data_IF_611804613886
#
_entry.id   IF_611804613886
#
_cell.length_a   1.000
_cell.length_b   1.000
_cell.length_c   1.000
_cell.angle_alpha   90.00
_cell.angle_beta   90.00
_cell.angle_gamma   90.00
#
_symmetry.space_group_name_H-M   'P 1'
#
loop_
_entity.id
_entity.type
_entity.pdbx_description
1 polymer ?
#
# COMPACT_ATOMS: atom_id res chain seq x y z
N UNK A 1 39.58 3.94 -55.88
CA UNK A 1 38.49 4.86 -55.73
C UNK A 1 37.93 4.31 -54.29
N UNK A 2 37.51 4.64 -53.60
CA UNK A 2 36.82 5.19 -52.45
C UNK A 2 35.45 4.67 -52.18
N UNK A 3 34.82 4.57 -51.21
CA UNK A 3 35.39 4.81 -49.98
C UNK A 3 33.77 4.97 -48.93
N UNK A 4 33.86 4.35 -47.60
CA UNK A 4 32.94 5.06 -46.22
C UNK A 4 31.24 4.95 -46.59
N UNK A 5 30.52 4.45 -45.64
CA UNK A 5 29.96 4.54 -44.68
C UNK A 5 28.67 4.13 -43.89
N UNK A 6 28.64 3.19 -43.04
CA UNK A 6 27.76 3.52 -41.53
C UNK A 6 26.55 4.14 -41.52
N UNK A 7 26.05 3.94 -40.40
CA UNK A 7 25.03 4.18 -39.55
C UNK A 7 23.84 3.64 -40.03
N UNK A 8 22.27 3.37 -38.99
CA UNK A 8 21.90 3.48 -37.79
C UNK A 8 20.95 2.59 -37.69
N UNK A 9 20.46 1.75 -36.50
CA UNK A 9 19.47 1.70 -35.55
C UNK A 9 19.84 1.86 -34.33
N UNK A 10 19.57 2.99 -33.53
CA UNK A 10 19.12 2.90 -32.06
C UNK A 10 17.86 3.39 -31.61
N UNK A 11 18.17 2.90 -30.19
CA UNK A 11 16.77 3.60 -29.31
C UNK A 11 15.22 3.38 -29.37
N UNK A 12 14.88 2.20 -28.07
CA UNK A 12 13.94 2.47 -27.88
C UNK A 12 13.58 1.41 -26.04
N UNK A 13 14.64 2.30 -25.31
CA UNK A 13 14.66 2.36 -23.96
C UNK A 13 14.30 3.61 -23.05
N UNK A 14 13.14 4.02 -22.92
CA UNK A 14 12.85 5.16 -22.40
C UNK A 14 11.56 5.12 -21.41
N UNK A 15 11.47 5.09 -20.20
CA UNK A 15 10.20 5.64 -19.22
C UNK A 15 9.70 4.48 -18.53
N UNK A 16 10.03 3.47 -17.79
CA UNK A 16 9.11 2.91 -16.55
C UNK A 16 8.67 3.97 -15.98
N UNK A 17 9.05 5.23 -15.80
CA UNK A 17 8.09 6.60 -14.68
C UNK A 17 7.70 7.91 -15.83
N UNK A 18 6.72 7.42 -16.74
CA UNK A 18 6.13 8.17 -17.57
C UNK A 18 4.92 7.86 -17.90
N UNK A 19 3.39 7.39 -16.99
CA UNK A 19 2.60 7.21 -17.27
C UNK A 19 1.89 7.55 -16.16
N UNK A 20 0.78 8.55 -16.01
CA UNK A 20 0.20 8.88 -14.50
C UNK A 20 -0.98 7.60 -14.23
N UNK A 21 -0.54 6.56 -13.87
CA UNK A 21 -0.70 5.49 -12.78
C UNK A 21 -0.52 5.36 -11.93
N UNK A 22 -0.31 6.26 -10.68
CA UNK A 22 0.17 5.94 -9.44
C UNK A 22 -1.07 4.67 -8.96
N UNK A 23 0.24 3.68 -8.13
CA UNK A 23 -0.59 2.47 -8.09
C UNK A 23 -0.47 2.82 -6.51
N UNK A 24 -1.99 2.73 -6.20
CA UNK A 24 -2.14 3.02 -4.88
C UNK A 24 -2.50 1.50 -4.89
N UNK A 25 -1.80 0.82 -3.60
CA UNK A 25 -2.13 -0.13 -2.85
C UNK A 25 -3.65 0.60 -1.93
N UNK A 26 -4.47 -0.22 -2.84
CA UNK A 26 -5.75 0.28 -2.10
C UNK A 26 -6.33 -0.36 -1.36
N UNK A 27 -6.15 -0.53 -0.45
CA UNK A 27 -6.71 -0.81 1.20
C UNK A 27 -8.03 0.31 1.43
N UNK A 28 -7.39 1.38 1.40
CA UNK A 28 -8.81 2.32 1.65
C UNK A 28 -8.80 3.51 0.39
N UNK A 29 -10.09 4.02 -0.13
CA UNK A 29 -10.52 4.94 -0.43
C UNK A 29 -10.08 4.30 -2.24
N UNK A 30 -11.14 4.27 -3.21
CA UNK A 30 -10.99 4.69 -4.45
C UNK A 30 -12.54 5.27 -4.84
N UNK A 31 -12.72 6.64 -5.30
CA UNK A 31 -13.52 6.75 -6.13
C UNK A 31 -13.72 6.20 -8.17
N UNK A 32 -15.06 6.61 -8.28
CA UNK A 32 -14.85 5.84 -9.62
C UNK A 32 -14.27 6.45 -10.74
N UNK A 33 -13.28 5.91 -11.65
CA UNK A 33 -12.96 6.92 -12.91
C UNK A 33 -13.55 5.91 -13.88
N UNK A 34 -13.89 6.02 -14.90
CA UNK A 34 -14.19 5.66 -16.41
C UNK A 34 -13.56 5.28 -17.40
N UNK A 35 -13.86 4.41 -18.07
CA UNK A 35 -13.32 4.15 -19.47
C UNK A 35 -12.15 4.02 -20.17
N UNK A 36 -12.01 2.08 -20.37
CA UNK A 36 -11.40 1.94 -21.57
C UNK A 36 -12.26 2.56 -22.86
N UNK A 37 -11.96 3.43 -23.88
CA UNK A 37 -11.99 3.64 -24.98
C UNK A 37 -10.90 3.85 -26.14
N UNK A 38 -11.56 3.15 -27.09
CA UNK A 38 -10.73 2.87 -28.42
C UNK A 38 -9.75 3.64 -28.83
N UNK A 39 -9.01 3.51 -30.18
CA UNK A 39 -7.96 3.81 -30.89
C UNK A 39 -8.37 3.82 -31.98
N UNK A 40 -8.30 5.15 -32.72
CA UNK A 40 -8.86 5.57 -33.91
C UNK A 40 -7.53 6.51 -34.31
N UNK A 41 -6.67 5.78 -35.20
CA UNK A 41 -5.73 5.53 -36.19
C UNK A 41 -6.31 7.05 -37.03
N UNK A 42 -5.00 7.88 -38.11
CA UNK A 42 -5.64 8.65 -39.31
C UNK A 42 -5.44 7.79 -40.30
N UNK A 43 -6.57 7.79 -40.91
CA UNK A 43 -6.71 7.38 -42.33
C UNK A 43 -7.67 6.24 -43.00
N UNK A 44 -8.84 6.84 -42.50
CA UNK A 44 -9.72 6.47 -43.73
C UNK A 44 -11.14 7.20 -44.38
N UNK A 45 -11.64 7.02 -45.50
CA UNK A 45 -12.30 7.47 -46.13
C UNK A 45 -13.43 7.69 -46.02
N UNK A 46 -14.89 8.89 -46.16
CA UNK A 46 -16.23 8.44 -45.16
C UNK A 46 -16.91 8.31 -45.80
N UNK A 47 -17.86 7.55 -45.60
CA UNK A 47 -19.14 6.73 -46.43
C UNK A 47 -20.35 7.29 -44.84
N UNK A 48 -21.29 7.81 -45.46
CA UNK A 48 -22.29 8.81 -45.22
C UNK A 48 -23.66 8.26 -44.48
N UNK A 49 -23.80 8.61 -43.33
CA UNK A 49 -25.21 8.26 -42.61
C UNK A 49 -25.18 8.94 -40.86
N UNK A 50 -25.21 10.12 -40.88
CA UNK A 50 -24.95 11.15 -39.35
C UNK A 50 -25.85 10.53 -38.33
N UNK A 51 -25.15 10.92 -37.30
CA UNK A 51 -25.99 11.11 -36.41
C UNK A 51 -25.10 10.78 -34.62
N UNK A 52 -23.98 11.96 -34.43
CA UNK A 52 -24.45 13.19 -33.83
C UNK A 52 -24.47 12.66 -31.75
N UNK A 53 -23.10 13.29 -31.57
CA UNK A 53 -22.95 13.24 -30.68
C UNK A 53 -23.78 13.88 -29.24
N UNK A 54 -23.95 13.36 -28.43
CA UNK A 54 -25.03 13.61 -27.02
C UNK A 54 -24.27 14.57 -26.31
N UNK A 55 -24.70 15.65 -25.78
CA UNK A 55 -24.35 16.63 -24.79
C UNK A 55 -24.28 16.31 -23.51
N UNK A 56 -23.25 17.02 -23.06
CA UNK A 56 -22.95 17.18 -21.52
C UNK A 56 -24.45 17.31 -20.82
N UNK A 57 -24.66 16.19 -19.12
CA UNK A 57 -25.82 17.20 -18.71
C UNK A 57 -24.99 17.92 -17.42
N UNK A 58 -25.92 18.42 -17.13
CA UNK A 58 -26.04 19.72 -15.56
C UNK A 58 -25.68 18.92 -14.27
N UNK A 59 -24.79 20.12 -13.74
CA UNK A 59 -24.36 19.79 -12.33
C UNK A 59 -25.83 20.86 -11.61
N UNK A 60 -26.00 19.45 -10.23
CA UNK A 60 -26.90 20.55 -9.50
C UNK A 60 -26.46 20.40 -8.36
N UNK A 61 -26.60 21.61 -7.32
CA UNK A 61 -25.74 21.65 -5.96
C UNK A 61 -26.05 21.16 -4.76
N UNK A 62 -24.77 21.13 -4.39
CA UNK A 62 -24.44 20.41 -3.06
C UNK A 62 -25.12 21.59 -1.77
N UNK A 63 -25.94 20.89 -1.28
CA UNK A 63 -26.51 21.66 0.29
C UNK A 63 -25.44 21.59 1.61
N UNK A 64 -25.60 23.05 2.03
CA UNK A 64 -24.47 23.53 2.99
C UNK A 64 -25.54 23.01 4.26
N UNK A 65 -24.20 22.25 4.86
CA UNK A 65 -24.51 21.69 6.33
C UNK A 65 -23.55 22.85 7.46
N UNK A 66 -23.56 23.61 7.99
CA UNK A 66 -22.84 24.10 9.06
C UNK A 66 -22.70 23.61 9.86
N UNK A 67 -22.13 23.09 10.47
CA UNK A 67 -21.50 23.23 11.66
C UNK A 67 -20.17 23.68 12.44
N UNK A 68 -20.63 24.26 13.71
CA UNK A 68 -19.80 25.02 14.33
C UNK A 68 -18.07 25.20 14.57
N UNK A 69 -17.39 26.22 14.18
CA UNK A 69 -16.38 26.91 14.06
C UNK A 69 -16.25 27.27 15.50
N UNK A 70 -15.12 25.94 16.13
CA UNK A 70 -14.40 26.21 17.17
C UNK A 70 -13.16 26.37 16.63
N UNK A 71 -12.25 27.26 17.57
CA UNK A 71 -11.00 28.24 17.54
C UNK A 71 -10.30 27.06 18.07
N UNK A 72 -9.19 27.03 17.40
CA UNK A 72 -7.96 25.86 17.36
C UNK A 72 -7.12 26.23 18.56
N UNK A 73 -6.92 25.08 19.10
CA UNK A 73 -6.30 24.83 20.70
C UNK A 73 -4.93 23.85 20.83
N UNK A 74 -3.87 23.93 21.50
CA UNK A 74 -2.63 22.99 21.67
C UNK A 74 -2.97 21.69 22.40
N UNK A 75 -2.20 20.88 22.18
CA UNK A 75 -2.62 19.15 22.26
C UNK A 75 -2.73 19.42 24.12
N UNK A 76 -2.83 20.14 24.67
CA UNK A 76 -3.01 20.27 26.19
C UNK A 76 -4.21 21.34 26.20
N UNK A 77 -4.72 21.54 25.33
CA UNK A 77 -6.16 22.64 25.40
C UNK A 77 -6.17 23.97 26.28
N UNK A 78 -5.01 24.86 25.89
CA UNK A 78 -4.27 26.50 25.79
C UNK A 78 -5.17 26.87 24.50
N UNK A 79 -5.68 27.89 24.31
CA UNK A 79 -5.89 28.76 23.24
C UNK A 79 -4.86 29.44 23.14
N UNK A 80 -4.37 29.17 21.44
CA UNK A 80 -3.21 30.42 20.91
C UNK A 80 -4.03 31.54 21.17
N UNK A 81 -3.35 32.79 21.45
CA UNK A 81 -3.30 34.11 21.51
C UNK A 81 -2.99 34.70 19.93
N UNK A 82 -4.20 34.61 18.96
CA UNK A 82 -4.01 35.93 17.86
C UNK A 82 -3.42 35.59 16.98
N UNK A 83 -3.42 34.62 16.00
CA UNK A 83 -3.24 34.64 14.67
C UNK A 83 -1.94 34.82 13.77
N UNK A 84 -0.76 34.49 14.51
CA UNK A 84 0.60 33.53 13.54
C UNK A 84 1.43 32.64 14.60
N UNK A 85 1.56 31.83 13.28
CA UNK A 85 2.31 30.66 13.63
C UNK A 85 2.49 30.24 14.87
N UNK A 86 2.00 28.84 14.63
CA UNK A 86 2.68 27.97 15.73
C UNK A 86 4.13 27.37 15.36
N UNK A 87 5.06 28.22 16.21
CA UNK A 87 6.47 28.07 15.86
C UNK A 87 6.88 26.74 16.36
N UNK A 88 7.28 25.21 15.89
CA UNK A 88 7.05 23.95 16.28
C UNK A 88 9.03 24.05 16.55
N UNK A 89 8.91 24.79 17.73
CA UNK A 89 10.13 24.70 18.21
C UNK A 89 11.22 23.39 18.84
N UNK A 90 10.75 22.12 18.11
CA UNK A 90 11.86 21.15 17.74
C UNK A 90 12.27 20.80 16.32
N UNK A 91 13.57 22.07 16.63
CA UNK A 91 14.47 22.03 15.22
C UNK A 91 15.35 20.34 15.41
N UNK A 92 14.87 19.51 14.80
CA UNK A 92 16.08 18.22 15.10
C UNK A 92 17.62 18.96 14.17
N UNK A 93 18.63 17.78 14.71
CA UNK A 93 19.83 17.98 13.95
C UNK A 93 20.37 16.94 13.31
N UNK A 94 19.62 16.91 12.10
CA UNK A 94 20.23 16.47 10.83
C UNK A 94 21.76 15.97 11.00
N UNK A 95 22.57 15.08 10.59
CA UNK A 95 23.67 14.54 10.05
C UNK A 95 24.39 15.68 8.86
N UNK A 96 23.26 15.27 7.82
CA UNK A 96 23.18 16.08 6.94
C UNK A 96 22.05 16.37 6.09
N UNK A 97 22.14 17.64 5.90
CA UNK A 97 20.99 18.71 5.18
C UNK A 97 21.21 19.08 3.70
N UNK A 98 21.97 18.53 3.10
CA UNK A 98 22.18 19.14 1.76
C UNK A 98 22.65 18.17 0.78
N UNK A 99 22.97 18.00 -0.57
CA UNK A 99 22.59 18.98 -1.60
C UNK A 99 21.21 19.63 -1.73
N UNK A 100 20.62 20.53 -2.29
CA UNK A 100 19.68 20.60 -2.60
C UNK A 100 19.02 20.68 -4.03
N UNK A 101 18.30 20.80 -4.82
CA UNK A 101 18.00 21.09 -6.08
C UNK A 101 16.40 21.99 -5.64
N UNK A 102 16.27 22.69 -6.61
CA UNK A 102 15.35 23.47 -6.66
C UNK A 102 13.99 22.90 -7.12
N UNK A 103 13.00 22.99 -7.07
CA UNK A 103 11.78 22.25 -8.09
C UNK A 103 11.26 23.03 -9.18
N UNK A 104 11.27 22.23 -10.00
CA UNK A 104 10.50 23.34 -11.20
C UNK A 104 8.91 23.55 -11.43
N UNK A 105 8.11 22.67 -10.46
CA UNK A 105 6.60 23.50 -10.74
C UNK A 105 6.27 24.01 -9.01
N UNK A 106 6.76 23.96 -7.95
CA UNK A 106 6.27 24.82 -6.47
C UNK A 106 7.24 26.00 -6.41
N UNK A 107 8.73 25.62 -7.31
CA UNK A 107 9.56 26.22 -6.94
C UNK A 107 10.00 25.64 -5.07
N UNK A 108 9.64 25.04 -4.66
CA UNK A 108 10.18 24.86 -3.00
C UNK A 108 11.79 23.86 -3.39
N UNK A 109 12.31 24.07 -2.25
CA UNK A 109 13.84 23.18 -2.49
C UNK A 109 13.59 21.83 -1.88
N UNK A 110 14.07 20.93 -2.42
CA UNK A 110 14.13 19.17 -2.23
C UNK A 110 15.51 18.50 -1.73
N UNK A 111 15.57 18.62 -0.34
CA UNK A 111 17.33 18.29 -0.29
C UNK A 111 17.17 17.00 0.47
N UNK A 112 18.72 16.70 0.34
CA UNK A 112 19.11 15.78 1.70
C UNK A 112 18.86 15.21 2.88
N UNK A 113 17.94 15.08 3.48
CA UNK A 113 18.62 14.99 5.23
C UNK A 113 18.55 13.52 5.61
N UNK A 114 20.07 13.68 6.67
CA UNK A 114 20.12 12.34 7.22
C UNK A 114 20.46 12.81 8.10
N UNK A 115 19.94 11.44 9.59
CA UNK A 115 20.00 11.34 10.65
C UNK A 115 21.51 9.97 10.70
N UNK A 116 22.94 9.98 11.02
CA UNK A 116 23.36 9.07 11.40
C UNK A 116 23.59 8.08 12.75
N UNK A 117 22.85 8.96 13.82
CA UNK A 117 22.35 8.55 15.31
C UNK A 117 20.84 7.77 15.36
N UNK A 118 20.05 7.41 13.93
CA UNK A 118 19.12 7.31 14.25
C UNK A 118 19.13 5.89 14.31
N UNK A 119 18.09 5.07 15.04
CA UNK A 119 17.89 4.04 15.73
C UNK A 119 19.09 2.92 15.61
N UNK A 120 19.73 3.67 16.74
CA UNK A 120 20.80 2.65 17.79
C UNK A 120 21.86 2.74 16.32
N UNK A 121 22.33 4.25 15.63
CA UNK A 121 23.22 4.51 14.64
C UNK A 121 23.26 3.24 13.15
N UNK A 122 22.17 3.04 13.14
CA UNK A 122 21.78 2.69 12.20
C UNK A 122 21.74 3.59 10.64
N UNK A 123 21.13 4.36 11.27
CA UNK A 123 20.96 5.58 10.56
C UNK A 123 19.96 5.73 9.26
N UNK A 124 19.34 6.95 8.82
CA UNK A 124 18.16 7.08 7.85
C UNK A 124 18.24 8.17 7.01
N UNK A 125 18.09 7.74 5.82
CA UNK A 125 17.91 9.24 4.72
C UNK A 125 17.13 9.38 4.29
N UNK A 126 16.73 10.66 3.73
CA UNK A 126 15.31 11.29 3.29
C UNK A 126 15.81 12.11 2.10
N UNK A 127 14.86 12.34 1.01
CA UNK A 127 14.92 13.39 -0.49
C UNK A 127 13.15 13.71 -0.29
N UNK A 128 13.36 15.26 -0.22
CA UNK A 128 12.20 15.86 0.48
C UNK A 128 12.37 17.32 0.96
N UNK A 129 11.34 18.14 1.05
CA UNK A 129 11.23 19.58 1.18
C UNK A 129 11.87 19.98 2.87
N UNK A 130 12.55 20.88 3.54
CA UNK A 130 12.72 21.10 4.67
C UNK A 130 11.74 20.78 5.01
N UNK A 131 10.32 21.50 5.32
CA UNK A 131 8.94 21.32 5.47
C UNK A 131 8.43 20.02 6.03
N UNK A 132 8.70 19.10 5.54
CA UNK A 132 8.74 17.74 5.35
C UNK A 132 9.43 16.79 6.24
N UNK A 133 10.69 17.42 6.16
CA UNK A 133 11.75 17.12 7.01
C UNK A 133 11.30 17.47 8.07
N UNK A 134 11.10 18.32 8.77
CA UNK A 134 10.55 19.07 10.03
C UNK A 134 9.55 18.34 10.80
N UNK A 135 8.34 18.06 9.65
CA UNK A 135 7.46 17.07 10.73
C UNK A 135 8.08 15.52 10.45
N UNK A 136 8.90 14.66 9.53
CA UNK A 136 9.31 13.87 10.14
C UNK A 136 9.60 13.55 11.40
N UNK A 137 10.68 14.80 12.31
CA UNK A 137 11.50 15.06 13.12
C UNK A 137 10.23 15.17 13.74
N UNK A 138 9.22 15.39 13.97
CA UNK A 138 8.38 15.30 15.50
C UNK A 138 7.75 13.85 15.53
N UNK A 139 7.56 12.93 14.63
CA UNK A 139 7.22 11.64 14.86
C UNK A 139 8.08 10.65 15.75
N UNK A 140 6.93 9.64 16.54
CA UNK A 140 7.46 9.04 17.87
C UNK A 140 9.20 8.33 16.90
N UNK A 141 9.06 8.05 16.01
CA UNK A 141 10.26 7.49 15.33
C UNK A 141 11.43 8.71 16.07
N UNK A 142 11.51 9.97 16.06
CA UNK A 142 12.42 10.96 16.87
C UNK A 142 12.42 11.38 18.00
N UNK A 143 11.13 11.59 18.06
CA UNK A 143 10.74 12.19 19.87
C UNK A 143 10.45 11.14 20.66
N UNK A 144 10.20 9.60 20.74
CA UNK A 144 10.62 8.46 21.40
C UNK A 144 10.89 7.41 20.89
N UNK A 145 12.44 7.73 21.13
CA UNK A 145 13.46 6.36 21.21
C UNK A 145 13.06 4.83 21.86
N UNK A 146 12.12 5.15 22.89
CA UNK A 146 11.90 4.21 23.59
C UNK A 146 10.59 3.57 23.32
N UNK A 147 9.89 3.99 22.17
CA UNK A 147 8.87 3.59 21.84
C UNK A 147 9.56 2.37 20.11
N UNK A 148 10.49 1.96 20.48
CA UNK A 148 11.60 1.09 19.80
C UNK A 148 12.23 -0.03 19.76
N UNK A 149 11.70 -0.30 21.05
CA UNK A 149 12.46 -1.87 21.31
C UNK A 149 11.73 -2.98 20.81
N UNK A 150 12.36 -3.35 19.70
CA UNK A 150 11.59 -4.60 19.37
C UNK A 150 12.23 -4.79 17.59
N UNK A 151 12.16 -3.44 17.02
CA UNK A 151 12.66 -3.56 15.75
C UNK A 151 14.18 -3.54 15.61
N UNK A 152 14.62 -3.37 14.38
CA UNK A 152 15.55 -4.03 13.83
C UNK A 152 16.64 -5.54 14.19
N UNK A 153 15.42 -6.10 15.65
CA UNK A 153 16.35 -6.80 15.82
C UNK A 153 16.83 -8.41 15.56
N UNK A 154 16.66 -8.75 14.26
CA UNK A 154 17.29 -9.72 13.32
C UNK A 154 18.68 -8.90 13.17
N UNK A 155 18.68 -7.71 12.82
CA UNK A 155 19.89 -7.11 12.71
C UNK A 155 20.84 -7.81 13.92
N UNK A 156 20.28 -7.82 15.40
CA UNK A 156 21.13 -7.62 16.76
C UNK A 156 20.96 -8.92 17.01
N UNK A 157 22.23 -9.47 16.98
CA UNK A 157 22.25 -10.97 17.11
C UNK A 157 22.28 -11.17 18.49
N UNK A 158 21.68 -10.44 19.46
CA UNK A 158 20.79 -10.77 20.85
C UNK A 158 19.88 -11.42 20.00
N UNK A 159 18.81 -12.07 19.53
CA UNK A 159 18.02 -12.95 18.91
C UNK A 159 17.80 -13.25 17.58
N UNK A 160 18.49 -14.66 17.68
CA UNK A 160 19.00 -15.03 15.90
C UNK A 160 17.75 -15.03 15.20
N UNK A 161 18.00 -14.89 13.85
CA UNK A 161 16.62 -14.70 13.01
C UNK A 161 15.63 -15.96 12.52
N UNK A 162 14.56 -16.13 12.61
CA UNK A 162 13.83 -17.20 11.84
C UNK A 162 14.12 -17.55 10.52
N UNK A 163 15.34 -17.06 10.20
CA UNK A 163 15.32 -17.31 8.71
C UNK A 163 17.50 -16.88 8.46
N UNK A 164 17.91 -17.83 7.23
CA UNK A 164 18.74 -18.19 6.74
C UNK A 164 18.78 -16.91 5.58
N UNK A 165 19.73 -16.14 5.69
CA UNK A 165 19.97 -15.66 3.51
C UNK A 165 20.36 -17.08 2.70
N UNK A 166 19.84 -17.27 1.56
CA UNK A 166 20.45 -17.99 0.77
C UNK A 166 20.27 -17.74 -1.13
N UNK A 167 21.37 -18.62 -1.94
CA UNK A 167 21.26 -17.93 -3.29
C UNK A 167 20.37 -19.04 -3.46
N UNK A 168 19.05 -18.55 -4.41
CA UNK A 168 17.85 -19.27 -5.34
C UNK A 168 18.50 -19.08 -6.46
N UNK A 169 18.86 -20.62 -7.35
CA UNK A 169 18.63 -20.67 -8.42
C UNK A 169 17.65 -19.85 -9.31
N UNK A 170 18.37 -18.92 -10.12
CA UNK A 170 17.49 -17.77 -11.34
C UNK A 170 16.74 -16.74 -9.99
N UNK A 171 16.58 -16.57 -8.55
CA UNK A 171 16.27 -15.60 -8.20
C UNK A 171 17.02 -14.93 -7.88
N UNK A 172 18.14 -15.12 -7.30
CA UNK A 172 19.49 -14.47 -6.72
C UNK A 172 19.08 -14.85 -5.17
N UNK A 173 19.69 -13.63 -4.13
CA UNK A 173 19.90 -13.91 -3.06
C UNK A 173 18.35 -13.49 -2.71
N UNK A 174 17.84 -15.13 -1.46
CA UNK A 174 16.35 -14.51 -0.52
C UNK A 174 16.54 -15.19 0.82
N UNK A 175 15.38 -14.90 1.46
CA UNK A 175 15.03 -15.64 2.55
C UNK A 175 14.82 -17.11 3.28
N UNK A 176 15.38 -17.90 3.48
CA UNK A 176 14.93 -19.25 3.88
C UNK A 176 14.43 -19.45 5.33
N UNK A 177 13.17 -20.02 6.14
CA UNK A 177 12.79 -20.29 7.52
C UNK A 177 13.90 -21.34 7.83
N UNK A 178 14.42 -21.00 9.28
CA UNK A 178 15.43 -21.89 9.65
C UNK A 178 14.78 -22.22 10.79
N UNK A 179 13.07 -22.14 11.09
CA UNK A 179 12.32 -22.64 11.88
C UNK A 179 11.00 -22.63 11.50
N UNK A 180 10.56 -23.12 12.97
CA UNK A 180 8.63 -22.83 12.25
C UNK A 180 8.53 -21.62 12.57
N UNK A 181 7.64 -20.89 11.61
CA UNK A 181 7.09 -20.00 12.22
C UNK A 181 5.04 -19.28 11.97
N UNK A 182 4.80 -19.53 12.88
CA UNK A 182 3.11 -19.70 12.51
C UNK A 182 2.58 -18.11 12.23
N UNK A 183 1.67 -18.27 11.94
CA UNK A 183 0.71 -17.24 11.24
C UNK A 183 0.23 -16.34 12.29
N UNK A 184 0.86 -14.94 11.78
CA UNK A 184 0.94 -13.99 12.76
C UNK A 184 2.06 -13.71 13.49
N UNK A 185 2.85 -14.57 13.18
CA UNK A 185 4.48 -14.20 13.71
C UNK A 185 5.11 -12.84 13.29
N UNK A 186 6.03 -12.16 13.48
CA UNK A 186 6.80 -11.25 13.31
C UNK A 186 7.87 -11.74 12.90
N UNK A 187 8.17 -11.97 11.32
CA UNK A 187 9.53 -12.06 10.98
C UNK A 187 10.51 -11.26 11.21
N UNK A 188 10.17 -9.95 10.79
CA UNK A 188 11.28 -8.58 10.93
C UNK A 188 10.33 -7.57 10.90
N UNK A 189 11.42 -6.46 11.65
CA UNK A 189 10.62 -5.17 11.34
C UNK A 189 12.02 -4.26 11.29
N UNK A 190 11.86 -3.78 10.21
CA UNK A 190 12.93 -2.50 9.67
C UNK A 190 12.69 -1.12 9.73
N UNK A 191 13.77 -0.52 10.02
CA UNK A 191 13.31 0.99 10.02
C UNK A 191 13.36 1.65 8.42
N UNK A 192 13.30 2.34 7.42
CA UNK A 192 13.32 3.20 6.45
C UNK A 192 14.93 3.51 6.48
N UNK A 193 15.69 2.80 5.62
CA UNK A 193 16.69 3.55 5.06
C UNK A 193 17.16 4.41 4.13
N UNK A 194 15.80 4.35 3.24
CA UNK A 194 16.01 5.53 2.39
C UNK A 194 14.09 5.92 2.02
N UNK A 195 13.72 7.22 1.89
CA UNK A 195 12.79 7.82 1.56
C UNK A 195 12.55 9.03 0.99
N UNK A 196 11.97 8.80 -0.50
CA UNK A 196 11.94 9.35 -1.33
C UNK A 196 10.89 10.19 -1.60
N UNK A 197 10.62 11.38 -1.12
CA UNK A 197 8.78 12.04 -1.34
C UNK A 197 8.63 11.81 -3.27
N UNK A 198 7.47 11.08 -3.65
CA UNK A 198 7.51 11.22 -4.88
C UNK A 198 7.27 12.65 -5.32
N UNK A 199 7.05 13.67 -5.13
CA UNK A 199 6.92 14.50 -5.28
C UNK A 199 8.57 15.66 -6.48
N UNK A 200 9.68 14.29 -5.69
CA UNK A 200 10.80 14.66 -6.47
C UNK A 200 10.94 14.29 -7.55
N UNK A 201 9.96 13.14 -7.48
CA UNK A 201 10.12 12.54 -9.38
C UNK A 201 9.45 13.25 -10.90
N UNK A 202 8.17 14.10 -10.26
CA UNK A 202 7.37 15.20 -10.68
C UNK A 202 8.28 16.51 -10.63
N UNK A 203 8.72 16.87 -9.60
CA UNK A 203 9.72 18.47 -10.02
C UNK A 203 11.25 18.68 -10.18
N UNK A 204 11.70 17.80 -10.11
CA UNK A 204 13.03 17.56 -10.64
C UNK A 204 13.18 16.67 -11.71
N UNK A 205 14.41 17.10 -12.59
CA UNK A 205 15.33 16.17 -13.84
C UNK A 205 15.63 14.88 -12.89
N UNK A 206 15.62 13.84 -14.23
CA UNK A 206 16.36 12.62 -13.84
C UNK A 206 17.80 13.02 -13.27
N UNK A 207 18.34 13.94 -13.44
CA UNK A 207 19.85 13.91 -13.32
C UNK A 207 20.05 14.19 -11.97
N UNK A 208 18.95 14.98 -11.76
CA UNK A 208 18.71 15.90 -10.22
C UNK A 208 18.51 15.27 -8.95
N UNK A 209 17.37 14.27 -9.13
CA UNK A 209 16.79 13.50 -8.46
C UNK A 209 17.83 11.97 -8.17
N UNK A 210 18.39 11.51 -9.15
CA UNK A 210 19.75 10.56 -8.78
C UNK A 210 20.72 11.20 -8.45
N UNK A 211 20.98 12.05 -8.56
CA UNK A 211 22.17 12.91 -7.39
C UNK A 211 21.92 12.73 -5.92
N UNK A 212 20.68 13.33 -5.42
CA UNK A 212 20.21 13.39 -4.52
C UNK A 212 19.58 11.90 -3.69
N UNK A 213 19.25 11.03 -4.34
CA UNK A 213 19.43 9.85 -3.74
C UNK A 213 20.70 8.92 -3.77
N UNK A 214 21.72 9.07 -4.80
CA UNK A 214 23.21 8.82 -4.55
C UNK A 214 24.02 9.40 -3.24
N UNK A 215 23.48 10.77 -3.23
CA UNK A 215 23.81 11.89 -1.84
C UNK A 215 23.17 11.11 -0.12
N UNK A 216 21.94 10.80 -0.55
CA UNK A 216 21.30 10.30 0.42
C UNK A 216 21.80 8.62 0.90
N UNK A 217 21.95 7.88 -0.07
CA UNK A 217 22.62 6.66 0.38
C UNK A 217 23.99 6.92 0.77
N UNK A 218 24.68 7.44 0.14
CA UNK A 218 26.49 7.73 0.48
C UNK A 218 26.71 8.61 1.87
N UNK A 219 25.91 9.29 2.52
CA UNK A 219 25.71 9.25 3.69
C UNK A 219 25.47 8.75 4.94
N UNK A 220 24.68 7.56 4.28
CA UNK A 220 24.59 6.46 5.70
C UNK A 220 25.58 6.09 6.14
N UNK A 221 25.64 5.34 7.29
CA UNK A 221 26.68 4.57 7.34
C UNK A 221 27.34 3.40 7.29
N UNK A 222 28.29 3.64 7.05
CA UNK A 222 29.09 2.71 6.31
C UNK A 222 28.78 0.97 5.81
N UNK A 223 28.32 0.29 7.57
CA UNK A 223 27.44 -0.65 6.93
C UNK A 223 26.62 -1.24 6.51
N UNK A 224 25.62 -0.25 6.76
CA UNK A 224 23.80 0.00 6.23
C UNK A 224 24.34 0.74 5.19
N UNK A 225 25.03 2.03 4.30
CA UNK A 225 25.18 1.48 2.91
C UNK A 225 25.54 0.59 2.24
N UNK A 226 26.74 -0.28 2.71
CA UNK A 226 27.25 -1.67 2.36
C UNK A 226 25.94 -2.13 1.89
N UNK A 227 24.84 -2.29 2.71
CA UNK A 227 23.71 -3.10 2.73
C UNK A 227 22.85 -2.69 1.57
N UNK A 228 22.50 -1.84 1.53
CA UNK A 228 21.51 -0.82 0.31
C UNK A 228 22.41 -1.28 -1.26
N UNK A 229 24.05 -1.28 -1.14
CA UNK A 229 24.60 -1.41 -2.20
C UNK A 229 25.03 -2.78 -2.44
N UNK A 230 24.50 -3.76 -1.76
CA UNK A 230 24.62 -4.93 -2.14
C UNK A 230 23.21 -5.60 -2.39
N UNK A 231 22.21 -4.81 -2.77
CA UNK A 231 20.88 -5.25 -2.94
C UNK A 231 20.92 -5.86 -4.73
N UNK A 232 19.94 -6.06 -4.93
CA UNK A 232 19.89 -7.02 -6.64
C UNK A 232 19.72 -5.73 -7.23
N UNK A 233 20.70 -5.53 -8.79
CA UNK A 233 20.17 -4.76 -9.80
C UNK A 233 19.96 -5.80 -10.76
N UNK A 234 19.45 -7.01 -10.76
CA UNK A 234 18.98 -8.03 -11.79
C UNK A 234 20.32 -8.04 -12.79
N UNK A 235 21.18 -8.28 -12.66
CA UNK A 235 22.80 -8.74 -13.42
C UNK A 235 22.82 -7.49 -14.37
N UNK A 236 22.58 -6.54 -14.17
CA UNK A 236 22.69 -5.38 -15.01
C UNK A 236 24.42 -4.33 -14.50
N UNK A 237 24.77 -3.94 -15.41
CA UNK A 237 26.64 -3.46 -15.52
C UNK A 237 26.23 -2.15 -15.62
N UNK A 238 26.86 -0.96 -14.35
CA UNK A 238 26.52 0.37 -14.79
C UNK A 238 27.58 1.09 -14.92
N UNK A 239 27.75 2.36 -15.45
CA UNK A 239 28.71 3.08 -16.10
C UNK A 239 28.93 4.17 -15.33
N UNK A 240 27.86 4.81 -14.07
CA UNK A 240 28.15 5.41 -13.39
C UNK A 240 27.40 4.52 -12.09
N UNK A 241 27.83 5.52 -11.07
CA UNK A 241 27.76 5.36 -9.01
C UNK A 241 26.13 5.77 -9.22
N UNK A 242 25.53 6.82 -9.84
CA UNK A 242 24.54 7.00 -10.16
C UNK A 242 23.53 6.13 -10.43
N UNK A 243 23.64 5.83 -11.91
CA UNK A 243 22.85 4.70 -12.55
C UNK A 243 22.50 3.54 -11.65
N UNK A 244 23.52 2.96 -11.09
CA UNK A 244 23.76 1.44 -9.92
C UNK A 244 22.85 1.72 -8.42
N UNK A 245 22.61 3.18 -8.12
CA UNK A 245 22.00 3.80 -7.03
C UNK A 245 20.71 3.71 -7.38
N UNK A 246 20.34 4.83 -8.20
CA UNK A 246 18.83 4.33 -9.17
C UNK A 246 18.36 2.98 -9.53
N UNK A 247 18.97 1.83 -9.93
CA UNK A 247 18.52 1.04 -10.29
C UNK A 247 18.28 0.13 -8.96
N UNK A 248 19.00 0.27 -8.37
CA UNK A 248 18.74 -0.45 -6.65
C UNK A 248 17.64 0.25 -6.24
N UNK A 249 17.01 1.56 -6.19
CA UNK A 249 15.93 2.04 -6.03
C UNK A 249 14.65 1.44 -6.77
N UNK A 250 14.87 1.44 -7.64
CA UNK A 250 14.13 0.93 -9.00
C UNK A 250 13.22 -0.39 -8.79
N UNK A 251 14.37 -1.11 -7.88
CA UNK A 251 14.12 -2.96 -8.09
C UNK A 251 13.68 -3.05 -6.63
N UNK A 252 13.87 -2.40 -6.24
CA UNK A 252 14.36 -3.12 -4.31
C UNK A 252 12.91 -1.79 -3.43
N UNK A 253 12.89 -0.92 -4.12
CA UNK A 253 11.97 -0.21 -3.39
C UNK A 253 10.63 -0.12 -3.19
N UNK A 254 9.70 0.39 -1.95
CA UNK A 254 8.51 -0.15 -1.76
C UNK A 254 7.48 1.47 -2.15
N UNK A 255 6.35 1.26 -2.58
CA UNK A 255 5.79 2.55 -2.15
C UNK A 255 4.58 2.62 -0.95
N UNK A 256 4.77 3.28 -0.45
CA UNK A 256 4.25 3.84 1.22
C UNK A 256 3.42 4.99 0.91
N UNK A 257 2.26 4.89 0.85
CA UNK A 257 1.16 5.51 1.04
C UNK A 257 1.14 6.58 2.23
N UNK A 258 0.39 8.24 1.62
CA UNK A 258 0.65 8.95 2.61
C UNK A 258 0.26 8.80 4.02
N UNK A 259 0.72 9.61 4.97
CA UNK A 259 0.48 9.47 6.80
C UNK A 259 -0.86 10.46 6.12
N UNK A 260 -2.55 9.35 7.17
CA UNK A 260 -3.54 10.54 7.42
C UNK A 260 -3.47 11.50 8.18
N UNK A 261 -2.28 11.37 8.97
CA UNK A 261 -1.82 12.72 10.12
C UNK A 261 -0.81 13.89 9.80
N UNK A 262 -0.46 13.54 8.38
CA UNK A 262 0.29 14.63 7.82
C UNK A 262 -0.43 15.33 6.69
N UNK A 263 -0.78 16.48 7.89
CA UNK A 263 -1.92 17.30 7.15
C UNK A 263 -1.02 18.51 6.38
N UNK A 264 0.37 18.30 6.40
CA UNK A 264 1.74 19.09 5.34
C UNK A 264 1.78 18.04 4.03
N UNK A 265 1.36 17.26 3.70
CA UNK A 265 1.17 16.89 2.06
C UNK A 265 0.54 15.18 2.00
N UNK A 266 -0.20 15.54 0.97
CA UNK A 266 -0.81 14.03 0.30
C UNK A 266 -0.45 13.04 0.01
N UNK A 267 1.21 13.28 -0.58
CA UNK A 267 1.65 12.27 -1.15
C UNK A 267 2.99 11.26 -0.93
N UNK A 268 3.11 10.10 -1.29
CA UNK A 268 3.56 9.02 -0.65
C UNK A 268 4.86 9.07 -0.86
N UNK A 269 5.98 8.13 -0.24
CA UNK A 269 7.22 7.84 -0.52
C UNK A 269 7.85 6.62 -1.20
N UNK A 270 8.54 6.46 -1.86
CA UNK A 270 9.43 6.13 -2.14
C UNK A 270 10.42 5.24 -0.85
N UNK A 271 10.56 4.38 -0.94
CA UNK A 271 11.15 3.54 0.40
C UNK A 271 12.11 2.22 -0.33
N UNK A 272 13.35 2.21 0.53
CA UNK A 272 13.92 1.10 0.62
C UNK A 272 13.97 0.91 1.71
N UNK A 273 14.28 -0.53 1.96
CA UNK A 273 14.49 -1.27 2.89
C UNK A 273 15.20 -2.65 2.90
N UNK A 274 16.78 -2.44 2.88
CA UNK A 274 17.31 -3.77 2.32
C UNK A 274 17.52 -4.71 3.08
N UNK A 275 16.85 -5.23 4.19
CA UNK A 275 16.69 -6.64 4.49
C UNK A 275 15.20 -7.58 4.15
N UNK A 276 14.23 -6.39 4.28
CA UNK A 276 13.00 -6.82 3.49
C UNK A 276 13.20 -6.96 1.81
N UNK A 277 13.70 -6.19 1.45
CA UNK A 277 13.76 -6.25 -0.06
C UNK A 277 15.01 -7.83 -0.93
N UNK A 278 15.12 -8.14 0.45
CA UNK A 278 15.92 -9.86 0.53
C UNK A 278 14.46 -11.14 0.12
N UNK A 279 13.65 -10.84 0.38
CA UNK A 279 12.01 -11.38 0.02
C UNK A 279 11.75 -11.60 -1.63
N UNK A 280 11.90 -12.72 -2.01
CA UNK A 280 11.51 -12.94 -3.10
C UNK A 280 10.02 -13.09 -3.43
N UNK A 281 9.69 -13.01 -4.96
CA UNK A 281 8.32 -12.91 -4.90
C UNK A 281 7.35 -14.41 -5.82
N UNK A 282 6.36 -14.20 -4.39
CA UNK A 282 5.09 -15.68 -4.88
C UNK A 282 4.10 -14.88 -4.97
N UNK A 283 3.17 -15.39 -6.07
CA UNK A 283 2.09 -14.59 -6.54
C UNK A 283 0.76 -14.72 -5.12
N UNK A 284 1.68 -15.79 -4.09
CA UNK A 284 0.26 -16.40 -3.29
C UNK A 284 1.37 -16.20 -2.17
N UNK A 285 2.33 -15.45 -1.57
CA UNK A 285 3.04 -15.43 -0.55
C UNK A 285 2.56 -16.27 0.68
N UNK A 286 3.76 -16.27 1.41
CA UNK A 286 3.61 -17.25 3.06
C UNK A 286 3.62 -15.69 3.67
N UNK A 287 4.26 -14.52 3.54
CA UNK A 287 4.27 -13.28 4.72
C UNK A 287 3.94 -12.37 3.48
N UNK A 288 2.87 -11.01 4.17
CA UNK A 288 2.85 -9.73 4.01
C UNK A 288 3.31 -8.70 5.21
N UNK A 289 3.27 -7.21 4.52
CA UNK A 289 3.98 -6.47 5.45
C UNK A 289 2.73 -5.38 5.34
N UNK A 290 3.16 -4.31 6.82
CA UNK A 290 2.64 -3.18 6.32
C UNK A 290 3.92 -1.92 6.83
N UNK A 291 3.66 -0.63 6.92
CA UNK A 291 4.40 0.26 7.31
C UNK A 291 3.40 0.88 8.33
N UNK A 292 4.54 1.54 9.50
CA UNK A 292 3.95 2.16 10.47
C UNK A 292 4.80 3.61 10.30
N UNK A 293 3.84 4.79 10.12
CA UNK A 293 4.31 5.92 10.06
C UNK A 293 5.16 6.37 10.91
N UNK A 294 4.53 6.20 12.24
CA UNK A 294 4.99 6.90 13.74
C UNK A 294 6.53 6.05 13.81
N UNK A 295 6.81 5.07 13.72
CA UNK A 295 7.58 4.22 13.83
C UNK A 295 8.36 4.03 12.35
N UNK A 296 8.65 4.66 11.57
CA UNK A 296 9.04 4.95 9.77
C UNK A 296 9.79 3.63 10.18
N UNK A 297 9.16 2.07 10.14
CA UNK A 297 9.25 1.17 10.04
C UNK A 297 8.33 0.15 9.38
N UNK A 298 8.80 -1.15 8.32
CA UNK A 298 8.35 -1.70 8.06
C UNK A 298 8.32 -3.18 8.59
N UNK A 299 6.84 -3.63 8.99
CA UNK A 299 6.80 -5.05 9.51
C UNK A 299 6.45 -5.98 9.14
N UNK A 300 6.58 -7.35 8.70
CA UNK A 300 6.42 -8.11 7.84
C UNK A 300 6.19 -9.48 8.58
N UNK A 301 4.71 -10.01 8.64
CA UNK A 301 4.21 -11.31 9.59
C UNK A 301 4.02 -11.97 8.63
N UNK A 302 3.89 -13.30 8.71
CA UNK A 302 3.31 -14.12 8.22
C UNK A 302 1.97 -14.46 8.08
N UNK A 303 1.50 -14.75 7.07
CA UNK A 303 0.08 -15.17 6.50
C UNK A 303 -0.55 -16.24 7.07
N UNK A 304 0.80 -17.57 6.69
CA UNK A 304 -0.07 -18.66 6.96
C UNK A 304 1.09 -19.38 8.13
N UNK A 305 1.57 -20.45 8.61
CA UNK A 305 2.56 -21.47 8.81
C UNK A 305 3.26 -21.83 8.01
N UNK A 306 4.52 -21.21 8.40
CA UNK A 306 5.93 -21.15 7.70
C UNK A 306 6.39 -23.08 8.07
N UNK A 307 6.63 -23.74 7.67
CA UNK A 307 7.84 -24.60 7.51
C UNK A 307 9.49 -24.50 7.80
N UNK A 308 9.78 -25.09 8.48
CA UNK A 308 11.84 -25.04 8.16
C UNK A 308 12.20 -25.33 6.78
N UNK A 309 12.72 -24.65 5.79
CA UNK A 309 13.26 -24.88 4.54
C UNK A 309 12.09 -24.22 3.60
N UNK A 310 11.28 -24.19 4.53
CA UNK A 310 10.54 -22.78 3.26
C UNK A 310 11.00 -21.43 2.44
N UNK A 311 10.78 -21.27 1.18
CA UNK A 311 11.28 -20.14 0.93
C UNK A 311 10.31 -18.75 1.67
N UNK A 312 11.03 -17.69 2.59
CA UNK A 312 10.32 -16.55 2.57
C UNK A 312 9.70 -15.60 1.87
N UNK A 313 8.54 -15.34 1.21
CA UNK A 313 8.25 -14.47 0.16
C UNK A 313 7.41 -13.48 0.67
N UNK A 314 6.91 -12.65 -0.18
CA UNK A 314 6.24 -11.49 -0.59
C UNK A 314 5.81 -11.09 -1.88
N UNK A 315 4.38 -10.87 -2.00
CA UNK A 315 4.56 -10.02 -3.53
C UNK A 315 4.14 -8.66 -3.88
N UNK A 316 5.20 -8.86 -4.66
CA UNK A 316 5.66 -7.45 -5.95
C UNK A 316 4.27 -7.10 -6.52
N UNK A 317 3.16 -7.34 -6.23
CA UNK A 317 2.48 -6.87 -7.21
C UNK A 317 0.44 -6.99 -6.50
N UNK A 318 0.12 -6.51 -6.38
CA UNK A 318 -1.59 -7.18 -6.02
C UNK A 318 -1.73 -8.55 -6.54
N UNK A 319 -2.06 -9.42 -5.69
CA UNK A 319 -2.18 -10.61 -5.57
C UNK A 319 -3.93 -10.51 -6.14
N UNK A 320 -4.84 -10.13 -6.42
CA UNK A 320 -5.49 -9.88 -6.99
C UNK A 320 -5.55 -9.59 -8.51
N UNK A 321 -4.81 -10.11 -8.90
CA UNK A 321 -4.35 -10.32 -10.67
C UNK A 321 -4.92 -11.22 -11.32
N UNK A 322 -5.52 -11.18 -12.37
CA UNK A 322 -5.39 -12.66 -13.56
C UNK A 322 -4.24 -13.20 -13.55
N UNK A 323 -3.67 -14.07 -13.79
CA UNK A 323 -2.57 -15.02 -14.18
C UNK A 323 -1.71 -14.44 -15.74
N UNK A 324 -2.62 -13.88 -16.41
CA UNK A 324 -1.37 -12.97 -17.82
C UNK A 324 -1.49 -11.52 -17.53
N UNK A 325 -2.24 -10.55 -16.74
CA UNK A 325 -1.85 -10.09 -15.89
C UNK A 325 -0.48 -9.61 -15.22
N UNK A 326 -0.35 -10.75 -14.13
CA UNK A 326 0.45 -11.19 -13.14
C UNK A 326 1.88 -11.16 -13.96
N UNK A 327 2.19 -12.13 -15.17
CA UNK A 327 2.86 -12.62 -15.74
C UNK A 327 3.50 -11.58 -16.53
N UNK A 328 2.95 -10.72 -16.96
CA UNK A 328 3.30 -9.43 -18.09
C UNK A 328 3.25 -8.61 -17.21
N UNK A 329 3.15 -7.75 -15.83
CA UNK A 329 3.71 -7.27 -15.05
C UNK A 329 4.87 -7.32 -14.53
N UNK A 330 5.22 -8.65 -14.05
CA UNK A 330 6.49 -9.19 -13.36
C UNK A 330 7.38 -9.39 -14.47
N UNK A 331 7.23 -9.45 -15.91
CA UNK A 331 8.25 -9.57 -16.67
C UNK A 331 8.69 -8.02 -17.03
N UNK A 332 7.68 -7.03 -17.16
CA UNK A 332 7.67 -5.61 -17.64
C UNK A 332 8.84 -5.17 -16.25
N UNK A 333 8.41 -5.06 -15.42
CA UNK A 333 8.98 -4.17 -13.87
C UNK A 333 10.63 -4.82 -13.21
N UNK A 334 10.36 -6.15 -13.42
CA UNK A 334 11.21 -7.22 -12.99
C UNK A 334 11.96 -8.03 -14.06
N UNK A 335 11.61 -7.84 -15.07
CA UNK A 335 12.19 -8.95 -15.80
C UNK A 335 11.94 -10.21 -15.68
N UNK A 336 11.67 -11.18 -14.60
CA UNK A 336 11.47 -12.56 -14.83
C UNK A 336 10.18 -13.39 -14.43
N UNK A 337 10.14 -14.31 -15.34
CA UNK A 337 9.07 -15.21 -15.15
C UNK A 337 8.34 -15.77 -13.90
N UNK A 338 7.45 -15.89 -13.37
CA UNK A 338 7.03 -15.98 -12.16
C UNK A 338 6.43 -17.30 -12.02
N UNK A 339 7.83 -18.44 -11.32
CA UNK A 339 7.85 -19.51 -11.13
C UNK A 339 6.96 -20.33 -9.92
N UNK A 340 5.81 -19.40 -9.46
CA UNK A 340 4.89 -20.23 -8.33
C UNK A 340 4.42 -20.92 -8.79
N UNK A 341 3.69 -21.71 -7.33
CA UNK A 341 2.84 -22.70 -7.99
C UNK A 341 1.34 -22.42 -8.93
N UNK A 342 0.77 -21.15 -8.69
CA UNK A 342 -0.60 -20.71 -9.51
C UNK A 342 0.24 -20.30 -11.20
N UNK A 343 1.59 -19.53 -11.52
CA UNK A 343 1.78 -19.28 -12.49
C UNK A 343 2.43 -20.66 -13.27
N UNK A 344 3.05 -21.70 -12.63
CA UNK A 344 3.28 -23.15 -13.05
C UNK A 344 1.96 -23.73 -13.29
N UNK A 345 0.76 -23.41 -12.93
CA UNK A 345 -0.02 -24.32 -12.93
C UNK A 345 -0.24 -25.04 -14.50
N UNK A 346 -1.04 -26.20 -14.51
CA UNK A 346 -2.01 -26.34 -15.75
C UNK A 346 -3.03 -25.45 -15.83
N UNK A 347 -3.56 -25.49 -17.53
CA UNK A 347 -4.76 -24.46 -17.99
C UNK A 347 -5.72 -24.78 -16.95
N UNK A 348 -6.67 -25.96 -17.07
CA UNK A 348 -8.09 -25.91 -16.41
C UNK A 348 -7.72 -25.45 -14.45
N UNK A 349 -6.52 -25.52 -14.10
CA UNK A 349 -6.33 -24.83 -12.64
C UNK A 349 -6.30 -23.03 -12.73
N UNK A 350 -5.22 -22.36 -13.65
CA UNK A 350 -5.15 -21.54 -13.58
C UNK A 350 -6.07 -20.97 -13.94
N UNK A 351 -7.50 -21.53 -15.22
CA UNK A 351 -8.87 -20.90 -15.66
C UNK A 351 -9.61 -20.91 -14.04
N UNK A 352 -9.51 -22.01 -13.71
CA UNK A 352 -10.28 -22.05 -12.46
C UNK A 352 -10.16 -20.90 -11.31
N UNK A 353 -8.61 -20.66 -11.10
CA UNK A 353 -8.45 -19.76 -10.23
C UNK A 353 -8.65 -17.90 -10.55
N UNK A 354 -8.30 -17.85 -12.23
CA UNK A 354 -8.77 -16.40 -12.63
C UNK A 354 -10.16 -16.46 -12.53
N UNK A 355 -11.05 -17.51 -12.65
CA UNK A 355 -12.51 -17.44 -12.21
C UNK A 355 -12.93 -16.81 -11.07
N UNK A 356 -12.46 -17.47 -9.87
CA UNK A 356 -12.43 -17.05 -8.39
C UNK A 356 -12.07 -15.67 -8.38
N UNK A 357 -10.64 -14.88 -9.36
CA UNK A 357 -10.25 -13.94 -8.79
C UNK A 357 -11.26 -12.90 -9.29
N UNK A 358 -12.10 -13.02 -10.36
CA UNK A 358 -12.89 -12.26 -11.61
C UNK A 358 -14.20 -12.11 -10.10
N UNK A 359 -14.66 -13.27 -9.72
CA UNK A 359 -15.46 -13.57 -8.58
C UNK A 359 -15.03 -12.23 -7.30
N UNK A 360 -13.72 -12.21 -6.94
CA UNK A 360 -13.47 -11.44 -6.02
C UNK A 360 -13.78 -9.91 -6.26
N UNK A 361 -13.19 -9.64 -7.43
CA UNK A 361 -13.56 -8.32 -8.35
C UNK A 361 -14.68 -7.82 -8.23
N UNK A 362 -15.55 -8.43 -8.31
CA UNK A 362 -17.13 -8.45 -8.95
C UNK A 362 -17.77 -8.41 -7.87
N UNK A 363 -17.17 -9.20 -6.34
CA UNK A 363 -18.21 -8.83 -4.52
C UNK A 363 -17.20 -7.57 -4.01
N UNK A 364 -16.15 -7.17 -4.27
CA UNK A 364 -15.22 -6.56 -3.22
C UNK A 364 -16.44 -5.29 -3.02
N UNK A 365 -16.79 -4.40 -4.64
CA UNK A 365 -17.37 -3.26 -4.55
C UNK A 365 -18.95 -3.13 -3.70
N UNK A 366 -19.75 -4.35 -4.01
CA UNK A 366 -20.43 -4.85 -3.84
C UNK A 366 -21.08 -4.80 -2.25
N UNK A 367 -19.44 -5.64 -1.38
CA UNK A 367 -19.63 -5.50 0.10
C UNK A 367 -19.20 -4.02 1.09
N UNK A 368 -18.68 -3.15 0.19
CA UNK A 368 -17.80 -1.96 0.24
C UNK A 368 -19.57 -0.99 -0.15
N UNK A 369 -20.64 -1.43 -0.49
CA UNK A 369 -21.69 -0.46 -0.85
C UNK A 369 -22.04 -0.58 0.66
N UNK A 370 -22.84 0.53 1.35
CA UNK A 370 -23.76 0.51 2.42
C UNK A 370 -24.91 1.63 2.73
N UNK A 371 -24.65 1.55 1.21
CA UNK A 371 -26.51 2.05 1.05
C UNK A 371 -27.50 1.16 1.32
N UNK A 372 -28.85 1.34 1.47
CA UNK A 372 -29.85 0.66 1.76
C UNK A 372 -30.48 -0.10 0.99
N UNK A 373 -30.00 0.00 -0.55
CA UNK A 373 -30.58 -0.75 -1.77
C UNK A 373 -29.27 -1.70 -2.16
N UNK A 374 -28.14 -1.99 -1.18
CA UNK A 374 -27.00 -2.67 -1.94
C UNK A 374 -27.36 -3.97 -1.95
N UNK A 375 -27.02 -4.81 -2.62
CA UNK A 375 -27.56 -6.75 -2.59
C UNK A 375 -26.59 -6.91 -1.92
N UNK A 376 -25.86 -6.97 -0.91
CA UNK A 376 -24.50 -7.69 -0.22
C UNK A 376 -25.22 -8.06 1.09
N UNK A 377 -24.94 -9.30 1.15
CA UNK A 377 -25.54 -10.14 2.41
C UNK A 377 -24.30 -10.66 3.16
N UNK A 378 -24.93 -11.56 3.94
CA UNK A 378 -23.97 -12.80 4.91
C UNK A 378 -23.80 -13.56 4.06
N UNK A 379 -24.48 -14.57 2.71
CA UNK A 379 -24.09 -15.48 1.98
C UNK A 379 -23.28 -14.82 1.19
N UNK A 380 -22.99 -13.54 0.79
CA UNK A 380 -22.04 -13.36 -0.40
C UNK A 380 -20.82 -12.98 0.62
N UNK A 381 -20.47 -12.61 1.74
CA UNK A 381 -19.53 -12.48 2.38
C UNK A 381 -18.79 -13.32 3.33
N UNK A 382 -19.50 -14.83 3.25
CA UNK A 382 -19.18 -16.29 3.32
C UNK A 382 -18.44 -16.56 1.34
N UNK A 383 -19.14 -16.36 0.66
CA UNK A 383 -18.13 -16.88 -0.61
C UNK A 383 -17.16 -16.02 -0.54
N UNK A 384 -16.99 -14.81 -0.26
CA UNK A 384 -16.31 -13.61 -0.04
C UNK A 384 -14.55 -14.20 0.53
N UNK A 385 -15.00 -15.09 1.48
CA UNK A 385 -14.14 -15.34 2.52
C UNK A 385 -13.81 -16.77 1.84
N UNK A 386 -14.51 -17.93 1.36
CA UNK A 386 -14.12 -18.77 0.98
C UNK A 386 -13.02 -18.37 -0.34
N UNK A 387 -13.54 -17.43 -1.05
CA UNK A 387 -12.65 -17.23 -2.47
C UNK A 387 -11.29 -16.66 -2.03
N UNK A 388 -11.41 -16.18 -1.07
CA UNK A 388 -9.84 -15.65 -0.17
C UNK A 388 -8.92 -16.91 0.03
N UNK A 389 -9.90 -18.17 0.89
CA UNK A 389 -8.85 -19.06 1.34
C UNK A 389 -8.47 -19.71 0.27
N UNK A 390 -9.63 -20.41 -0.81
CA UNK A 390 -8.92 -21.05 -2.06
C UNK A 390 -7.74 -20.47 -2.59
N UNK A 391 -7.79 -18.99 -3.19
CA UNK A 391 -6.89 -18.40 -3.73
C UNK A 391 -5.66 -18.21 -2.76
N UNK A 392 -5.65 -18.70 -1.20
CA UNK A 392 -4.79 -18.15 -0.11
C UNK A 392 -4.12 -16.83 -0.14
N UNK A 393 -4.75 -15.98 -0.31
CA UNK A 393 -5.11 -14.42 -0.10
C UNK A 393 -4.73 -14.08 1.51
N UNK A 394 -3.55 -14.70 2.26
CA UNK A 394 -3.86 -14.31 3.23
C UNK A 394 -3.63 -12.97 4.25
N UNK A 395 -2.92 -12.40 3.47
CA UNK A 395 -2.33 -10.89 3.77
C UNK A 395 -3.90 -9.74 3.40
N UNK A 396 -5.56 -10.47 2.57
CA UNK A 396 -5.97 -9.60 2.86
C UNK A 396 -7.47 -10.32 3.52
N UNK A 397 -6.87 -11.08 4.04
CA UNK A 397 -8.25 -12.08 4.97
C UNK A 397 -8.82 -11.38 5.63
N UNK A 398 -8.07 -10.69 6.45
CA UNK A 398 -8.89 -9.45 7.45
C UNK A 398 -9.85 -8.55 6.96
N UNK A 399 -9.75 -8.15 5.70
CA UNK A 399 -10.92 -7.60 5.27
C UNK A 399 -12.14 -8.59 4.55
N UNK A 400 -11.42 -9.36 4.52
CA UNK A 400 -13.30 -10.99 4.57
C UNK A 400 -14.12 -10.92 5.41
N UNK A 401 -13.02 -11.19 6.54
CA UNK A 401 -13.84 -10.99 7.80
C UNK A 401 -14.50 -9.73 8.27
N UNK A 402 -13.74 -8.83 7.64
CA UNK A 402 -14.59 -7.54 8.29
C UNK A 402 -15.91 -7.16 7.49
N UNK A 403 -15.70 -7.43 6.36
CA UNK A 403 -16.76 -7.88 5.48
C UNK A 403 -18.15 -8.86 6.13
N UNK A 404 -17.67 -9.48 6.28
CA UNK A 404 -18.44 -10.63 7.23
C UNK A 404 -19.17 -10.56 8.25
N UNK A 405 -18.49 -9.82 9.08
CA UNK A 405 -18.97 -8.88 10.76
C UNK A 405 -19.84 -7.85 10.56
N UNK A 406 -19.57 -6.89 9.88
CA UNK A 406 -20.68 -6.27 9.33
C UNK A 406 -21.58 -6.07 8.15
N UNK A 407 -21.52 -7.41 7.71
CA UNK A 407 -22.61 -8.04 6.96
C UNK A 407 -23.76 -8.92 7.57
N UNK A 408 -23.24 -9.55 8.74
CA UNK A 408 -23.80 -10.28 9.71
C UNK A 408 -24.63 -9.21 10.80
N UNK A 409 -24.06 -8.48 11.28
CA UNK A 409 -24.27 -7.53 11.71
C UNK A 409 -25.61 -6.64 11.31
N UNK A 410 -25.22 -6.23 9.80
CA UNK A 410 -26.63 -5.43 9.56
C UNK A 410 -27.70 -6.73 8.99
N UNK A 411 -27.90 -7.84 9.13
CA UNK A 411 -28.55 -8.66 9.58
C UNK A 411 -28.95 -8.74 10.71
N UNK A 412 -28.68 -8.53 11.31
CA UNK A 412 -29.34 -8.63 12.83
C UNK A 412 -28.70 -10.14 13.46
N UNK A 413 -27.35 -10.21 13.18
CA UNK A 413 -26.89 -11.29 13.75
C UNK A 413 -25.73 -10.88 14.76
N UNK A 414 -26.22 -10.79 15.98
CA UNK A 414 -24.91 -10.03 16.31
C UNK A 414 -23.91 -11.07 16.99
N UNK A 415 -24.47 -12.75 16.88
CA UNK A 415 -23.01 -13.19 17.53
C UNK A 415 -22.10 -13.88 16.56
N UNK A 416 -22.86 -13.98 15.17
CA UNK A 416 -22.15 -14.33 14.03
C UNK A 416 -21.30 -13.20 13.86
N UNK A 417 -21.99 -11.66 14.20
CA UNK A 417 -20.99 -10.63 13.41
C UNK A 417 -19.66 -10.27 14.51
N UNK A 418 -20.04 -11.04 15.87
CA UNK A 418 -19.07 -10.81 16.84
C UNK A 418 -17.98 -11.78 16.55
N UNK A 419 -18.30 -13.08 16.33
CA UNK A 419 -17.08 -14.43 15.73
C UNK A 419 -16.43 -13.31 14.52
N UNK A 420 -16.83 -12.98 13.12
CA UNK A 420 -15.86 -12.42 12.34
C UNK A 420 -15.32 -11.71 13.10
N UNK A 421 -15.67 -10.33 13.71
CA UNK A 421 -15.16 -9.09 13.94
C UNK A 421 -13.71 -9.51 14.92
N UNK A 422 -13.73 -10.79 16.02
CA UNK A 422 -12.86 -11.10 16.38
C UNK A 422 -11.99 -11.89 15.18
N UNK A 423 -12.49 -12.41 14.27
CA UNK A 423 -11.54 -13.50 13.39
C UNK A 423 -10.48 -11.35 12.50
N UNK A 424 -11.43 -10.47 12.08
CA UNK A 424 -11.17 -9.46 11.65
C UNK A 424 -10.01 -8.60 12.29
N UNK A 425 -9.94 -8.50 13.82
CA UNK A 425 -8.75 -8.54 14.42
C UNK A 425 -7.74 -9.27 14.65
N UNK A 426 -7.79 -10.60 14.75
CA UNK A 426 -6.53 -11.50 14.79
C UNK A 426 -5.91 -11.61 13.32
N UNK A 427 -6.20 -11.37 12.00
CA UNK A 427 -5.70 -11.24 11.21
C UNK A 427 -5.40 -9.76 10.42
N UNK A 428 -6.12 -8.95 11.55
CA UNK A 428 -5.92 -7.49 10.59
C UNK A 428 -4.46 -6.88 11.42
N UNK A 429 -4.58 -7.06 12.88
CA UNK A 429 -3.06 -6.61 13.46
C UNK A 429 -1.87 -6.97 12.81
N UNK A 430 -1.72 -8.08 12.87
CA UNK A 430 -0.23 -8.59 11.86
C UNK A 430 -0.44 -7.75 10.54
N UNK A 431 -1.55 -7.64 9.59
CA UNK A 431 -1.53 -7.27 8.42
C UNK A 431 -1.27 -5.73 7.95
N UNK A 432 -2.10 -5.20 9.21
CA UNK A 432 -2.39 -3.62 8.62
C UNK A 432 -1.78 -2.86 10.13
N UNK A 433 -1.44 -3.48 10.93
CA UNK A 433 -1.02 -2.57 12.16
C UNK A 433 -2.11 -2.57 12.94
N UNK A 434 -2.56 -2.02 14.21
CA UNK A 434 -3.47 -2.42 15.11
C UNK A 434 -4.23 -0.90 14.97
N UNK A 435 -4.06 -0.22 14.57
CA UNK A 435 -4.13 1.17 14.60
C UNK A 435 -4.92 1.36 12.87
N UNK A 436 -5.16 0.47 12.43
CA UNK A 436 -5.79 0.27 11.09
C UNK A 436 -7.80 0.57 11.70
N UNK A 437 -7.89 1.35 10.46
CA UNK A 437 -9.74 1.62 10.61
C UNK A 437 -10.47 -0.19 10.46
N UNK A 438 -10.08 -0.73 9.53
CA UNK A 438 -11.13 -2.00 9.82
C UNK A 438 -10.41 -2.72 11.08
N UNK A 439 -9.40 -2.37 11.73
CA UNK A 439 -9.23 -2.90 13.16
C UNK A 439 -9.62 -2.51 14.20
N UNK A 440 -9.95 -1.59 14.13
CA UNK A 440 -10.64 0.03 15.51
C UNK A 440 -11.94 -0.84 14.73
N UNK A 441 -12.69 -0.59 13.69
CA UNK A 441 -14.08 -0.97 13.42
C UNK A 441 -14.52 -2.02 13.52
N UNK A 442 -13.38 -3.30 13.76
CA UNK A 442 -13.83 -4.40 14.49
C UNK A 442 -14.00 -4.62 15.98
N UNK A 443 -12.64 -4.17 16.44
CA UNK A 443 -12.77 -3.85 17.78
C UNK A 443 -14.25 -3.60 18.18
N UNK A 444 -14.73 -2.10 17.98
CA UNK A 444 -15.77 -1.26 17.62
C UNK A 444 -17.11 -2.70 18.20
N UNK A 445 -16.69 -3.10 16.78
CA UNK A 445 -18.03 -4.05 16.87
C UNK A 445 -18.58 -5.16 17.52
N UNK A 446 -16.87 -5.82 17.68
CA UNK A 446 -16.41 -6.53 18.75
C UNK A 446 -17.11 -6.74 20.36
N UNK A 447 -17.23 -5.30 20.45
CA UNK A 447 -17.28 -5.13 22.00
C UNK A 447 -18.56 -5.02 22.34
N UNK A 448 -19.35 -3.97 21.37
CA UNK A 448 -20.59 -3.72 21.34
C UNK A 448 -21.47 -3.63 19.92
N UNK A 449 -22.17 -4.81 19.39
CA UNK A 449 -22.67 -4.92 18.37
C UNK A 449 -23.79 -4.28 18.09
N UNK A 450 -24.61 -4.00 19.03
CA UNK A 450 -25.73 -3.41 18.42
C UNK A 450 -25.54 -1.94 19.28
N UNK A 451 -24.83 -1.75 19.46
CA UNK A 451 -24.53 -0.22 19.03
C UNK A 451 -23.56 0.52 17.88
N UNK A 452 -23.03 -0.57 17.47
CA UNK A 452 -22.19 -0.21 15.78
C UNK A 452 -22.99 0.09 14.92
N UNK A 453 -22.76 1.15 13.98
CA UNK A 453 -23.63 1.78 13.11
C UNK A 453 -24.28 1.09 12.16
N UNK A 454 -23.28 -0.34 11.66
CA UNK A 454 -24.32 -1.71 10.74
C UNK A 454 -25.20 -2.05 11.72
N UNK A 455 -25.68 -2.21 12.73
CA UNK A 455 -26.39 -2.88 13.62
C UNK A 455 -27.81 -2.60 12.59
N UNK A 456 -28.50 -4.15 12.10
CA UNK A 456 -30.11 -3.90 11.86
C UNK A 456 -30.34 -3.25 10.72
N UNK A 457 -28.79 -2.36 9.78
CA UNK A 457 -28.78 -1.64 8.25
C UNK A 457 -29.54 -2.07 7.33
N UNK A 458 -29.80 -3.69 7.33
CA UNK A 458 -30.25 -4.75 6.26
C UNK A 458 -31.43 -4.80 6.94
N UNK A 459 -32.35 -4.79 7.77
CA UNK A 459 -33.40 -5.42 8.27
C UNK A 459 -34.45 -4.82 7.68
N UNK A 460 -34.40 -3.38 8.06
CA UNK A 460 -35.68 -2.53 7.53
C UNK A 460 -36.49 -2.58 5.86
N UNK A 461 -35.71 -3.59 5.35
CA UNK A 461 -36.58 -3.77 3.98
C UNK A 461 -37.14 -5.44 3.84
N UNK A 462 -36.65 -6.26 4.47
CA UNK A 462 -37.11 -7.60 4.37
C UNK A 462 -38.45 -7.59 5.23
N UNK A 463 -38.73 -7.26 5.91
CA UNK A 463 -39.99 -6.92 6.31
C UNK A 463 -41.22 -6.22 5.43
N UNK A 464 -40.68 -5.94 4.15
CA UNK A 464 -41.89 -4.83 3.48
C UNK A 464 -42.80 -6.32 3.00
N UNK A 465 -42.76 -7.72 3.45
CA UNK A 465 -44.06 -8.16 3.03
C UNK A 465 -44.51 -8.86 4.21
N UNK A 466 -45.69 -8.16 4.87
CA UNK A 466 -46.67 -8.54 5.82
C UNK A 466 -47.60 -7.02 6.32
N UNK A 467 -47.86 -6.38 5.68
CA UNK A 467 -49.26 -5.78 6.03
C UNK A 467 -50.26 -5.23 4.49
N UNK A 468 -51.00 -6.38 4.31
CA UNK A 468 -52.19 -6.39 3.43
C UNK A 468 -53.10 -7.36 4.59
N UNK A 469 -54.35 -6.56 4.78
CA UNK A 469 -55.52 -7.21 5.42
C UNK A 469 -55.48 -7.16 6.97
N UNK A 470 -56.68 -6.15 7.50
CA UNK A 470 -57.65 -6.99 8.19
C UNK A 470 -58.35 -5.46 8.78
N UNK A 471 -59.15 -4.94 7.87
CA UNK A 471 -60.55 -4.64 8.32
C UNK A 471 -61.14 -4.52 9.05
N UNK A 472 -61.98 -3.36 9.51
CA UNK A 472 -63.31 -3.13 9.69
C UNK A 472 -63.21 -2.47 11.39
N UNK A 473 -63.62 -1.53 12.00
CA UNK A 473 -64.69 -1.49 12.76
C UNK A 473 -65.11 -0.11 13.20
N UNK A 474 -66.21 0.56 12.83
CA UNK A 474 -66.57 1.87 13.21
C UNK A 474 -66.19 3.44 14.25
N UNK A 475 -66.41 4.19 13.40
CA UNK A 475 -67.14 4.74 14.64
C UNK A 475 -67.67 6.05 13.33
N UNK A 476 -69.41 6.47 13.73
CA UNK A 476 -70.21 7.23 13.09
C UNK A 476 -70.26 8.73 13.88
N UNK A 477 -69.28 9.68 13.30
CA UNK A 477 -70.28 11.09 14.27
C UNK A 477 -69.83 12.07 13.20
#
# INVERSE_FOLDING_TARGET
MKVLQAVSIFAASVLAHSSGEHHHHDHHHNHPHPDLGAVCGPGAIPVEGGSGCPSEPELLPVAQKELFVEKPVDDKGHKCPNGTDCDYQHKHTWTYSEPCFKGNITGQDFCVFTDNEFAEKRGTSFVMTQKRADYIATTPAFTDPQDIPGLNQDLKRTIPPKYDMKEFPGKGWGLIANQFIARGDLIMANTASLMIDYRVFDELTKDQYKKLQTFAVDYLPEKHREAVLALSTHGQTFDSHEDLVEKIGETNAFDIDPDEGDEIQDHGFFVVFPEIARFNHDCRPNADYYFDHAALTQFIHATRDIQPGEELTLSYINPVMLRAARMTKLARNWGFQCACSQCTSDRPRADASDARIRQIKELKPLMRNWKADSPASPQMAELFISLHQQERLGGSMYSAYAFAALEYNAAGDPWTATKYARLGIDYGIPMVGERHQDVVEMKSLADDPWAHWSWNLRTKKRSGWGRESDEDEDDDD
#
